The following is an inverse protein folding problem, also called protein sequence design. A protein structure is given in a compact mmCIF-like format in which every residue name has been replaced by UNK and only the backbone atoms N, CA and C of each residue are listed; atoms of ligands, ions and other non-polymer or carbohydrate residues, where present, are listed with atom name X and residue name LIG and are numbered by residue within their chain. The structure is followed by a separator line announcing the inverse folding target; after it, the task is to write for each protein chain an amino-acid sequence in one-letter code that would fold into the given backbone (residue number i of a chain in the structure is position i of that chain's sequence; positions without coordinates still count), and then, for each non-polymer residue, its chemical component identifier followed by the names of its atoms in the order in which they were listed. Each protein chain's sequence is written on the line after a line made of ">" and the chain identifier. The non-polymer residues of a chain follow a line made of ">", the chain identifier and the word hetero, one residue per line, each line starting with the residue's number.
data_IF_749057746754
#
_entry.id   IF_749057746754
#
_cell.length_a   1.000
_cell.length_b   1.000
_cell.length_c   1.000
_cell.angle_alpha   90.00
_cell.angle_beta   90.00
_cell.angle_gamma   90.00
#
_symmetry.space_group_name_H-M   'P 1'
#
loop_
_entity.id
_entity.type
_entity.pdbx_description
1 polymer ?
#
# COMPACT_ATOMS: atom_id res chain seq x y z
N UNK A 1 6.12 17.59 -2.59
CA UNK A 1 6.63 18.39 -2.29
C UNK A 1 6.97 19.67 -3.17
N UNK A 2 6.88 21.21 -2.66
CA UNK A 2 6.92 21.97 -3.90
C UNK A 2 7.99 23.16 -3.31
N UNK A 3 8.96 24.04 -3.78
CA UNK A 3 9.09 25.86 -2.98
C UNK A 3 8.16 26.54 -3.88
N UNK A 4 7.65 27.08 -3.52
CA UNK A 4 7.09 28.63 -3.57
C UNK A 4 6.91 29.48 -2.92
N UNK A 5 6.95 30.71 -4.01
CA UNK A 5 6.84 32.18 -3.44
C UNK A 5 5.38 32.62 -3.20
N UNK A 6 5.24 33.59 -2.11
CA UNK A 6 4.02 34.26 -1.91
C UNK A 6 4.31 35.19 -2.72
N UNK A 7 2.72 35.32 -4.06
CA UNK A 7 3.22 36.32 -4.78
C UNK A 7 2.11 37.74 -4.65
N UNK A 8 0.71 37.38 -3.45
CA UNK A 8 0.05 38.22 -3.24
C UNK A 8 -0.94 37.72 -2.38
N UNK A 9 -2.27 38.30 -2.15
CA UNK A 9 -3.55 38.32 -1.82
C UNK A 9 -4.54 38.08 -2.81
N UNK A 10 -5.54 37.18 -2.64
CA UNK A 10 -6.83 37.30 -3.87
C UNK A 10 -7.52 38.23 -3.42
N UNK A 11 -8.93 38.96 -4.06
CA UNK A 11 -10.11 39.41 -3.77
C UNK A 11 -11.01 38.90 -2.32
N UNK A 12 -10.74 37.23 -2.23
CA UNK A 12 -11.36 37.19 -0.87
C UNK A 12 -10.34 36.48 0.30
N UNK A 13 -9.25 37.27 0.31
CA UNK A 13 -7.96 37.46 1.24
C UNK A 13 -7.47 36.26 1.31
N UNK A 14 -7.72 35.10 0.54
CA UNK A 14 -6.60 33.83 0.21
C UNK A 14 -4.88 34.30 -0.01
N UNK A 15 -4.01 34.12 0.27
CA UNK A 15 -3.12 33.93 -0.13
C UNK A 15 -2.18 33.56 -1.25
N UNK A 16 -1.99 34.08 -2.49
CA UNK A 16 -1.78 33.14 -3.92
C UNK A 16 0.26 33.04 -3.77
N UNK A 17 0.27 32.55 -4.48
CA UNK A 17 1.62 32.23 -4.57
C UNK A 17 2.32 30.93 -5.99
N UNK A 18 3.61 31.36 -6.47
CA UNK A 18 4.43 30.93 -7.78
C UNK A 18 4.76 29.42 -7.11
N UNK A 19 5.13 28.30 -7.81
CA UNK A 19 5.65 27.26 -7.86
C UNK A 19 7.22 27.87 -8.61
N UNK A 20 8.00 27.70 -7.61
CA UNK A 20 9.69 27.98 -7.52
C UNK A 20 10.16 26.60 -8.87
N UNK A 21 10.00 25.46 -8.16
CA UNK A 21 10.50 24.32 -8.09
C UNK A 21 9.48 23.20 -7.52
N UNK A 22 10.24 22.09 -8.19
CA UNK A 22 9.38 20.71 -7.21
C UNK A 22 10.26 20.20 -6.41
N UNK A 23 10.54 19.69 -5.19
CA UNK A 23 11.55 19.06 -4.53
C UNK A 23 10.83 17.51 -4.63
N UNK A 24 9.96 17.15 -4.30
CA UNK A 24 9.35 15.70 -4.64
C UNK A 24 8.07 15.07 -4.92
N UNK A 25 8.16 14.46 -6.13
CA UNK A 25 6.84 14.28 -7.38
C UNK A 25 6.01 13.30 -6.41
N UNK A 26 4.66 13.64 -5.57
CA UNK A 26 4.05 13.15 -4.84
C UNK A 26 3.62 11.36 -6.30
N UNK A 27 3.94 11.52 -7.53
CA UNK A 27 3.09 10.49 -7.97
C UNK A 27 4.80 10.40 -9.43
N UNK A 28 5.19 9.01 -9.01
CA UNK A 28 5.83 8.42 -10.10
C UNK A 28 5.26 7.72 -10.61
N UNK A 29 4.21 7.42 -10.96
CA UNK A 29 3.51 6.12 -12.03
C UNK A 29 2.07 6.29 -12.04
N UNK A 30 0.94 6.04 -12.87
CA UNK A 30 -0.34 6.48 -13.14
C UNK A 30 -0.79 5.01 -13.81
N UNK A 31 -1.82 4.39 -13.15
CA UNK A 31 -2.58 3.77 -13.76
C UNK A 31 -3.51 4.10 -14.94
N UNK A 32 -3.52 3.49 -16.18
CA UNK A 32 -4.69 4.01 -17.19
C UNK A 32 -4.68 3.43 -18.48
N UNK A 33 -5.72 3.35 -19.95
CA UNK A 33 -5.99 2.51 -20.51
C UNK A 33 -5.05 2.95 -21.21
N UNK A 34 -4.82 1.74 -22.57
CA UNK A 34 -3.56 2.16 -23.37
C UNK A 34 -5.26 2.49 -24.46
N UNK A 35 -4.13 3.11 -25.63
CA UNK A 35 -5.09 3.99 -26.46
C UNK A 35 -3.88 4.24 -28.09
N UNK A 36 -4.21 3.54 -28.77
CA UNK A 36 -3.80 4.35 -30.24
C UNK A 36 -4.36 5.51 -30.93
N UNK A 37 -3.30 6.32 -30.90
CA UNK A 37 -3.55 7.62 -31.57
C UNK A 37 -2.96 8.08 -32.95
N UNK A 38 -3.15 7.33 -34.29
CA UNK A 38 -2.13 7.48 -35.54
C UNK A 38 -1.09 6.57 -34.90
N UNK A 39 0.10 7.11 -35.07
CA UNK A 39 1.29 6.77 -35.38
C UNK A 39 1.58 6.48 -33.71
N UNK A 40 0.88 7.52 -32.33
CA UNK A 40 1.73 7.21 -31.30
C UNK A 40 0.44 6.45 -30.20
N UNK A 41 1.21 5.84 -29.40
CA UNK A 41 0.51 5.35 -28.21
C UNK A 41 0.28 6.30 -26.95
N UNK A 42 -0.52 6.44 -26.35
CA UNK A 42 -1.10 7.09 -25.27
C UNK A 42 -1.73 6.52 -24.02
N UNK A 43 -0.89 6.66 -22.76
CA UNK A 43 -2.06 5.98 -21.69
C UNK A 43 -2.76 6.98 -21.15
N UNK A 44 -4.36 7.05 -21.05
CA UNK A 44 -5.23 7.57 -20.20
C UNK A 44 -5.68 7.76 -18.89
N UNK A 45 -5.22 8.32 -17.83
CA UNK A 45 -5.37 8.18 -16.74
C UNK A 45 -6.78 7.72 -16.42
N UNK A 46 -6.72 6.93 -15.51
CA UNK A 46 -8.15 6.50 -14.79
C UNK A 46 -8.82 7.21 -13.32
N UNK A 47 -7.25 8.37 -13.15
CA UNK A 47 -7.74 9.34 -12.10
C UNK A 47 -8.14 10.58 -13.09
N UNK A 48 -9.77 10.95 -12.58
CA UNK A 48 -9.98 12.10 -13.23
C UNK A 48 -9.36 13.36 -12.93
N UNK A 49 -8.39 13.52 -12.04
CA UNK A 49 -7.75 14.80 -11.46
C UNK A 49 -6.20 14.71 -12.62
N UNK A 50 -6.02 13.76 -13.18
CA UNK A 50 -5.10 13.64 -14.08
C UNK A 50 -5.69 14.21 -15.71
N UNK A 51 -5.37 15.36 -15.74
CA UNK A 51 -6.11 15.64 -17.80
C UNK A 51 -5.10 15.50 -18.44
N UNK A 52 -4.11 15.12 -18.78
CA UNK A 52 -3.25 14.94 -19.83
C UNK A 52 -3.25 13.75 -19.89
N UNK A 53 -3.65 13.15 -20.82
CA UNK A 53 -2.57 11.98 -21.63
C UNK A 53 -1.46 11.79 -21.95
N UNK A 54 -1.01 10.33 -21.42
CA UNK A 54 0.29 10.29 -21.01
C UNK A 54 1.44 9.55 -22.31
N UNK A 55 2.09 10.61 -22.78
CA UNK A 55 3.16 9.68 -24.08
C UNK A 55 3.56 8.79 -23.76
N UNK A 56 3.96 6.98 -24.66
CA UNK A 56 4.43 6.10 -24.14
C UNK A 56 6.13 6.49 -24.66
N UNK A 57 6.67 6.54 -24.17
CA UNK A 57 8.50 6.19 -24.93
C UNK A 57 8.38 4.83 -25.93
N UNK A 58 9.23 5.08 -26.84
CA UNK A 58 9.88 3.79 -27.60
C UNK A 58 9.46 2.64 -26.79
N UNK A 59 8.96 1.78 -27.35
CA UNK A 59 8.33 0.62 -26.22
C UNK A 59 9.45 -0.17 -25.88
N UNK A 60 9.63 -0.70 -24.64
CA UNK A 60 10.38 -1.94 -24.21
C UNK A 60 9.91 -3.09 -24.89
N UNK A 61 10.61 -3.75 -25.59
CA UNK A 61 10.05 -5.04 -26.50
C UNK A 61 9.60 -6.31 -25.46
N UNK A 62 10.17 -6.36 -24.09
CA UNK A 62 9.76 -7.36 -23.15
C UNK A 62 8.51 -7.14 -22.43
N UNK A 63 8.00 -5.72 -22.54
CA UNK A 63 6.39 -5.55 -22.48
C UNK A 63 5.59 -5.00 -23.46
N UNK A 64 4.46 -6.61 -23.70
CA UNK A 64 3.59 -6.71 -24.16
C UNK A 64 2.32 -6.10 -24.30
N UNK A 65 1.54 -5.13 -24.92
CA UNK A 65 -0.24 -4.60 -24.64
C UNK A 65 -0.51 -4.46 -25.88
N UNK A 66 -1.66 -4.50 -25.97
CA UNK A 66 -2.93 -4.28 -26.83
C UNK A 66 -3.87 -2.66 -26.39
N UNK A 67 -3.99 -2.23 -27.33
CA UNK A 67 -5.75 -1.30 -27.32
C UNK A 67 -6.62 -1.67 -26.35
N UNK A 68 -6.99 -0.72 -25.67
CA UNK A 68 -7.54 -0.99 -24.20
C UNK A 68 -7.19 -1.91 -23.33
N UNK A 69 -5.87 -2.34 -23.07
CA UNK A 69 -5.69 -2.54 -21.85
C UNK A 69 -5.25 -1.92 -20.68
N UNK A 70 -4.99 -2.15 -19.61
CA UNK A 70 -5.03 -1.57 -18.30
C UNK A 70 -3.13 -1.69 -18.29
N UNK A 71 -2.95 -0.37 -17.67
CA UNK A 71 -1.23 -0.58 -17.74
C UNK A 71 -0.76 0.29 -15.97
N UNK A 72 -0.14 0.00 -15.83
CA UNK A 72 0.94 0.76 -14.71
C UNK A 72 2.21 1.24 -15.61
N UNK A 73 2.11 2.60 -16.23
CA UNK A 73 2.85 3.61 -16.31
C UNK A 73 3.98 4.33 -15.51
N UNK A 74 5.25 4.18 -15.34
CA UNK A 74 6.15 4.88 -14.78
C UNK A 74 6.31 6.28 -15.26
N UNK A 75 5.70 7.33 -14.89
CA UNK A 75 6.31 9.22 -15.53
C UNK A 75 8.00 8.84 -15.66
N UNK A 76 8.26 8.87 -16.70
CA UNK A 76 9.50 9.30 -17.15
C UNK A 76 10.09 10.76 -17.41
N UNK A 77 8.95 11.38 -17.73
CA UNK A 77 8.85 12.86 -17.71
C UNK A 77 7.34 13.58 -17.17
N UNK A 78 7.46 14.42 -16.70
CA UNK A 78 5.65 15.12 -16.49
C UNK A 78 5.67 16.48 -17.33
N UNK A 79 4.37 16.21 -17.41
CA UNK A 79 4.18 17.73 -18.85
C UNK A 79 4.95 18.98 -18.34
N UNK A 80 5.54 19.74 -19.19
CA UNK A 80 5.55 21.13 -19.03
C UNK A 80 4.61 21.72 -20.06
N UNK A 81 5.03 23.15 -20.24
CA UNK A 81 4.20 24.15 -21.07
C UNK A 81 4.08 23.99 -22.28
N UNK A 82 4.92 22.98 -23.14
CA UNK A 82 4.77 22.84 -24.12
C UNK A 82 4.85 21.17 -24.71
N UNK A 83 4.92 20.33 -23.73
CA UNK A 83 5.40 19.03 -23.61
C UNK A 83 4.62 17.77 -22.78
N UNK A 84 3.54 17.26 -23.01
CA UNK A 84 3.04 16.36 -22.84
C UNK A 84 3.87 15.10 -21.80
N UNK A 85 3.26 14.48 -20.87
CA UNK A 85 3.76 13.95 -19.91
C UNK A 85 4.70 12.72 -20.76
N UNK A 86 5.22 11.85 -20.19
CA UNK A 86 6.20 10.81 -21.05
C UNK A 86 5.70 9.56 -19.98
N UNK A 87 5.88 8.46 -20.29
CA UNK A 87 6.48 7.12 -19.61
C UNK A 87 6.43 5.82 -20.52
N UNK A 88 7.04 4.79 -19.68
CA UNK A 88 6.89 3.70 -20.13
C UNK A 88 6.59 2.68 -19.45
N UNK A 89 6.26 1.72 -20.13
CA UNK A 89 4.70 0.55 -19.22
C UNK A 89 5.88 -0.43 -18.24
N UNK A 90 5.71 -0.33 -17.05
CA UNK A 90 5.94 -1.19 -15.78
C UNK A 90 5.45 -2.68 -15.84
N UNK A 91 4.02 -2.07 -16.39
CA UNK A 91 2.77 -3.37 -15.70
C UNK A 91 1.42 -3.35 -16.71
N UNK A 92 1.44 -4.94 -17.21
CA UNK A 92 0.49 -4.75 -17.98
C UNK A 92 -0.78 -5.31 -16.76
N UNK A 93 -2.08 -4.87 -16.62
CA UNK A 93 -2.90 -5.33 -15.47
C UNK A 93 -3.91 -5.92 -15.56
N UNK A 94 -4.17 -5.89 -17.52
CA UNK A 94 -5.61 -6.98 -18.40
C UNK A 94 -6.56 -5.93 -18.94
N UNK A 95 -7.17 -6.61 -19.32
CA UNK A 95 -8.55 -5.92 -19.94
C UNK A 95 -9.87 -5.17 -18.40
N UNK A 96 -9.48 -3.66 -19.55
CA UNK A 96 -10.52 -3.03 -18.72
C UNK A 96 -11.88 -3.21 -18.44
N UNK A 97 -12.01 -4.07 -17.47
CA UNK A 97 -13.70 -4.23 -16.68
C UNK A 97 -13.91 -5.73 -16.33
N UNK A 98 -12.50 -6.26 -16.26
CA UNK A 98 -12.44 -7.48 -15.56
C UNK A 98 -12.25 -7.57 -13.97
N UNK A 99 -13.36 -8.07 -13.54
CA UNK A 99 -13.79 -8.04 -12.10
C UNK A 99 -12.17 -8.44 -11.18
N UNK A 100 -11.54 -9.12 -11.71
CA UNK A 100 -10.49 -9.98 -11.30
C UNK A 100 -9.34 -8.62 -10.95
N UNK A 101 -9.00 -7.76 -12.01
CA UNK A 101 -8.06 -7.00 -11.62
C UNK A 101 -8.34 -5.62 -10.82
N UNK A 102 -9.40 -5.62 -10.37
CA UNK A 102 -9.76 -4.57 -9.79
C UNK A 102 -9.29 -3.86 -8.36
N UNK A 103 -8.73 -5.13 -7.87
CA UNK A 103 -8.04 -5.35 -6.82
C UNK A 103 -6.43 -4.93 -6.99
N UNK A 104 -5.26 -5.12 -8.22
CA UNK A 104 -4.70 -5.05 -8.27
C UNK A 104 -4.64 -3.72 -8.83
N UNK A 105 -5.86 -2.69 -9.55
CA UNK A 105 -5.40 -1.52 -9.83
C UNK A 105 -5.76 -0.51 -8.90
N UNK A 106 -6.24 -0.62 -7.48
CA UNK A 106 -6.68 -0.24 -6.51
C UNK A 106 -4.63 -0.14 -5.58
N UNK A 107 -4.24 -1.63 -6.08
CA UNK A 107 -2.92 -2.06 -5.03
C UNK A 107 -1.83 -0.68 -5.44
N UNK A 108 -1.97 -0.82 -6.97
CA UNK A 108 -0.74 -0.01 -8.26
C UNK A 108 -1.25 1.67 -7.77
N UNK A 109 -2.63 2.10 -7.80
CA UNK A 109 -2.82 3.52 -7.57
C UNK A 109 -2.57 4.14 -6.40
N UNK A 110 -2.55 3.22 -5.07
CA UNK A 110 -1.90 3.52 -3.79
C UNK A 110 -0.25 2.98 -3.89
N UNK A 111 0.20 2.23 -4.90
CA UNK A 111 1.52 1.94 -4.88
C UNK A 111 1.60 0.68 -3.52
N UNK A 112 0.65 0.09 -3.27
CA UNK A 112 0.76 -1.10 -2.32
C UNK A 112 1.07 -2.20 -3.74
N UNK A 113 1.96 -3.11 -2.05
CA UNK A 113 2.98 -4.31 -3.06
C UNK A 113 2.47 -5.58 -2.40
N UNK A 114 1.77 -6.53 -2.56
CA UNK A 114 1.73 -7.49 -2.14
C UNK A 114 2.88 -8.84 -1.66
N UNK A 115 3.77 -8.20 -2.80
CA UNK A 115 5.00 -9.10 -2.66
C UNK A 115 6.09 -8.24 -1.07
N UNK A 116 6.56 -9.70 0.02
CA UNK A 116 7.54 -9.03 0.61
C UNK A 116 8.51 -9.14 0.31
N UNK A 117 9.43 -8.29 0.65
CA UNK A 117 11.10 -8.34 0.79
C UNK A 117 11.97 -10.08 1.15
N UNK A 118 12.91 -10.48 0.92
CA UNK A 118 13.43 -11.65 0.63
C UNK A 118 13.56 -12.05 2.14
N UNK A 119 14.63 -11.01 2.57
CA UNK A 119 14.97 -10.68 3.95
C UNK A 119 13.95 -10.78 5.00
N UNK A 120 12.71 -9.98 4.78
CA UNK A 120 11.48 -10.32 5.37
C UNK A 120 11.17 -11.43 5.40
N UNK A 121 10.73 -12.18 4.22
CA UNK A 121 10.24 -13.68 4.58
C UNK A 121 11.23 -14.85 4.97
N UNK A 122 12.38 -14.61 4.76
CA UNK A 122 13.64 -15.14 5.55
C UNK A 122 13.01 -15.12 7.28
N UNK A 123 13.15 -14.01 7.69
CA UNK A 123 13.36 -13.46 8.97
C UNK A 123 11.62 -14.32 9.33
N UNK A 124 10.48 -14.25 8.92
CA UNK A 124 9.19 -14.77 9.24
C UNK A 124 8.86 -15.90 9.86
N UNK A 125 10.00 -16.99 8.63
CA UNK A 125 10.05 -18.27 8.53
C UNK A 125 10.73 -19.07 9.39
N UNK A 126 11.97 -17.53 10.00
CA UNK A 126 12.94 -18.14 11.21
C UNK A 126 12.27 -17.92 12.20
N UNK A 127 11.38 -16.62 13.04
CA UNK A 127 10.64 -16.28 14.13
C UNK A 127 9.97 -17.64 14.55
N UNK A 128 8.66 -17.83 13.37
CA UNK A 128 7.57 -18.64 13.35
C UNK A 128 8.13 -19.92 14.19
N UNK A 129 9.61 -20.27 13.48
CA UNK A 129 9.95 -22.16 13.92
C UNK A 129 10.48 -21.95 15.67
N UNK A 130 10.89 -20.68 16.14
CA UNK A 130 12.27 -20.50 17.28
C UNK A 130 11.44 -20.41 18.42
N UNK A 131 10.09 -20.34 18.77
CA UNK A 131 9.42 -20.69 19.91
C UNK A 131 8.68 -21.86 21.12
N UNK A 132 9.20 -21.62 22.01
CA UNK A 132 8.86 -22.88 23.16
C UNK A 132 7.83 -22.56 23.13
N UNK A 133 7.01 -23.84 23.30
CA UNK A 133 5.67 -24.29 23.97
C UNK A 133 5.11 -23.84 25.48
N UNK A 134 6.32 -23.18 26.10
CA UNK A 134 6.34 -23.16 27.65
C UNK A 134 6.83 -21.77 28.13
N UNK A 135 5.51 -21.19 28.77
CA UNK A 135 5.43 -19.41 29.41
C UNK A 135 7.01 -19.54 29.63
N UNK A 136 7.63 -18.22 29.10
CA UNK A 136 9.39 -18.02 29.93
C UNK A 136 8.97 -17.68 31.20
N UNK A 137 9.77 -17.17 31.95
CA UNK A 137 10.54 -16.63 33.54
C UNK A 137 9.53 -15.54 33.58
N UNK A 138 9.42 -14.68 32.70
CA UNK A 138 7.92 -13.36 32.93
C UNK A 138 6.87 -13.76 32.51
N UNK A 139 6.18 -14.89 32.46
CA UNK A 139 5.03 -14.98 31.66
C UNK A 139 4.01 -15.57 32.66
N UNK A 140 3.17 -15.49 33.08
CA UNK A 140 2.07 -16.20 33.90
C UNK A 140 1.13 -17.38 32.98
N UNK A 141 0.91 -18.25 33.21
CA UNK A 141 0.19 -19.44 32.75
C UNK A 141 -1.21 -19.63 32.90
N UNK A 142 -1.76 -19.23 31.62
CA UNK A 142 -3.45 -19.24 31.81
C UNK A 142 -3.82 -20.51 30.78
N UNK A 143 -3.33 -20.82 30.72
CA UNK A 143 -3.68 -22.16 29.68
C UNK A 143 -4.93 -23.11 29.64
N UNK A 144 -5.13 -23.01 31.76
CA UNK A 144 -5.81 -23.55 32.04
C UNK A 144 -7.28 -22.64 32.22
N UNK A 145 -7.29 -21.76 32.15
CA UNK A 145 -8.52 -20.55 31.63
C UNK A 145 -9.46 -21.05 30.10
N UNK A 146 -10.46 -21.01 30.44
CA UNK A 146 -11.43 -21.17 29.82
C UNK A 146 -11.48 -19.34 28.90
N UNK A 147 -10.45 -19.02 27.91
CA UNK A 147 -9.71 -17.61 27.13
C UNK A 147 -11.40 -18.87 25.48
N UNK A 148 -11.73 -17.30 24.92
CA UNK A 148 -12.07 -17.86 23.51
C UNK A 148 -12.10 -16.24 22.48
N UNK A 149 -12.03 -16.78 21.53
CA UNK A 149 -11.64 -15.46 20.71
C UNK A 149 -12.89 -14.99 20.25
N UNK A 150 -13.79 -14.08 19.47
CA UNK A 150 -15.25 -14.22 19.01
C UNK A 150 -15.12 -13.18 17.46
N UNK A 151 -14.57 -14.05 16.09
CA UNK A 151 -14.21 -13.31 14.68
C UNK A 151 -15.14 -13.90 13.95
N UNK A 152 -15.12 -13.46 12.88
CA UNK A 152 -15.39 -13.93 11.46
C UNK A 152 -15.19 -15.18 10.78
N UNK A 153 -16.24 -15.80 10.49
CA UNK A 153 -16.36 -17.32 10.20
C UNK A 153 -14.87 -17.46 8.93
N UNK A 154 -14.24 -16.02 8.33
CA UNK A 154 -12.99 -16.37 7.43
C UNK A 154 -12.28 -15.68 8.03
N UNK A 155 -12.00 -15.03 9.16
CA UNK A 155 -10.62 -14.72 9.93
C UNK A 155 -9.70 -15.82 10.42
N UNK A 156 -8.44 -15.70 9.90
CA UNK A 156 -7.36 -15.96 10.29
C UNK A 156 -6.51 -15.85 11.36
N UNK A 157 -6.27 -14.48 11.61
CA UNK A 157 -5.70 -13.55 12.17
C UNK A 157 -6.23 -13.03 13.56
N UNK A 158 -6.14 -14.10 14.73
CA UNK A 158 -7.21 -13.97 15.76
C UNK A 158 -5.76 -12.95 16.84
N UNK A 159 -6.07 -11.67 16.81
CA UNK A 159 -5.04 -10.88 17.77
C UNK A 159 -5.81 -10.76 19.03
N UNK A 160 -6.57 -10.79 19.45
CA UNK A 160 -7.50 -10.65 20.75
C UNK A 160 -8.63 -12.24 21.58
N UNK A 161 -8.28 -12.34 22.31
CA UNK A 161 -9.07 -13.13 23.15
C UNK A 161 -9.27 -12.70 24.29
N UNK A 162 -10.70 -13.30 25.05
CA UNK A 162 -11.41 -13.26 26.01
C UNK A 162 -11.76 -14.26 27.04
N UNK A 163 -11.74 -13.82 28.31
CA UNK A 163 -11.99 -14.48 29.71
C UNK A 163 -12.47 -13.64 30.89
N UNK A 164 -13.81 -14.26 31.28
CA UNK A 164 -14.75 -14.45 32.45
C UNK A 164 -14.71 -15.00 33.26
N UNK A 165 -14.57 -14.22 34.25
CA UNK A 165 -14.06 -15.31 35.58
C UNK A 165 -14.65 -15.00 37.00
N UNK A 166 -16.22 -15.36 37.39
CA UNK A 166 -16.96 -15.14 38.11
C UNK A 166 -16.06 -15.09 39.85
N UNK A 167 -15.79 -13.87 40.58
CA UNK A 167 -15.40 -14.22 41.84
C UNK A 167 -16.53 -14.51 43.06
N UNK A 168 -15.71 -14.66 44.01
CA UNK A 168 -16.34 -15.19 44.84
C UNK A 168 -17.54 -14.41 45.58
N UNK A 169 -16.79 -12.88 45.61
CA UNK A 169 -18.15 -12.04 46.10
C UNK A 169 -18.86 -11.32 45.18
N UNK A 170 -18.84 -12.42 43.92
CA UNK A 170 -19.81 -11.85 42.73
C UNK A 170 -19.80 -11.01 41.83
N UNK A 171 -18.67 -10.43 41.79
CA UNK A 171 -17.98 -9.34 40.77
C UNK A 171 -17.20 -10.44 39.50
N UNK A 172 -16.60 -10.05 38.95
CA UNK A 172 -16.20 -10.75 37.45
C UNK A 172 -15.07 -10.06 37.14
N UNK A 173 -13.82 -11.09 36.90
CA UNK A 173 -12.59 -10.37 36.68
C UNK A 173 -12.60 -11.30 35.10
N UNK A 174 -12.29 -9.67 34.06
CA UNK A 174 -13.03 -9.86 32.58
C UNK A 174 -11.24 -9.89 32.46
N UNK A 175 -10.62 -11.25 31.58
CA UNK A 175 -8.85 -11.07 30.61
C UNK A 175 -9.56 -10.61 29.38
N UNK A 176 -8.74 -9.49 28.83
CA UNK A 176 -8.82 -9.15 27.49
C UNK A 176 -7.36 -9.43 27.08
N UNK A 177 -6.85 -10.18 26.45
CA UNK A 177 -5.91 -10.91 25.89
C UNK A 177 -4.87 -10.57 24.69
N UNK A 178 -4.58 -10.12 24.34
CA UNK A 178 -3.56 -9.47 22.69
C UNK A 178 -2.51 -10.02 22.39
N UNK A 179 -2.63 -10.63 21.24
CA UNK A 179 -1.10 -11.39 20.34
C UNK A 179 -0.44 -10.61 21.33
N UNK A 180 0.94 -11.44 21.46
CA UNK A 180 2.08 -10.85 21.59
C UNK A 180 3.34 -9.94 20.22
N UNK A 181 2.49 -9.66 19.70
CA UNK A 181 3.40 -9.41 18.39
C UNK A 181 4.95 -8.78 18.47
N UNK A 182 4.96 -8.31 19.08
CA UNK A 182 6.47 -7.40 20.05
C UNK A 182 7.19 -8.67 20.59
N UNK A 183 6.78 -9.62 20.60
CA UNK A 183 8.04 -11.03 20.79
C UNK A 183 8.16 -11.28 19.58
N UNK A 184 7.76 -11.46 18.37
CA UNK A 184 7.74 -12.21 17.33
C UNK A 184 8.79 -10.31 16.42
N UNK A 185 7.71 -9.17 16.12
CA UNK A 185 8.58 -8.19 15.26
C UNK A 185 9.36 -7.11 16.51
N UNK A 186 10.67 -8.01 16.71
CA UNK A 186 11.53 -6.67 17.04
C UNK A 186 12.25 -5.60 16.74
N UNK A 187 12.27 -4.43 17.25
CA UNK A 187 13.03 -3.42 16.75
C UNK A 187 13.94 -3.33 15.86
N UNK A 188 14.01 -2.25 14.60
CA UNK A 188 14.77 -2.19 13.77
C UNK A 188 15.23 -3.65 12.65
N UNK A 189 14.50 -4.51 13.37
CA UNK A 189 14.61 -5.70 12.05
C UNK A 189 13.70 -5.47 10.79
N UNK A 190 14.08 -6.73 10.00
CA UNK A 190 13.60 -6.22 8.59
C UNK A 190 11.52 -6.43 8.77
N UNK A 191 11.26 -7.17 9.59
CA UNK A 191 10.13 -7.44 9.80
C UNK A 191 9.02 -5.92 10.38
N UNK A 192 10.29 -5.26 11.43
CA UNK A 192 9.83 -4.02 12.01
C UNK A 192 9.86 -2.74 10.64
N UNK A 193 10.86 -3.02 10.09
CA UNK A 193 10.79 -1.90 8.88
C UNK A 193 9.93 -2.01 8.13
N UNK A 194 9.39 -3.19 7.36
CA UNK A 194 8.46 -3.57 7.08
C UNK A 194 6.76 -2.88 7.10
N UNK A 195 6.72 -3.57 8.58
CA UNK A 195 5.48 -3.23 9.05
C UNK A 195 5.56 -1.51 9.34
N UNK A 196 6.82 -0.88 9.58
CA UNK A 196 6.26 0.55 9.49
C UNK A 196 5.89 1.64 8.47
N UNK A 197 6.38 1.05 7.01
CA UNK A 197 6.03 1.48 5.49
C UNK A 197 4.98 1.80 5.29
#
# INVERSE_FOLDING_TARGET
>A
TVQAVRTGIDRRGRQEGVILSVVERARTSVVGTVHKLGATTIVRPRDAKLKADYILDSTDPMVQYSEGDLVVLEITSYSDSVHPPRGRILAQLGQAGDPKIDTEIVMASFGLTDVFPGDVQEEAERVAREIPIAPGPNREDFRSWDIVTIDGDNARDFDDALSLVRQKDGTFEVGIHIADVATYVQEGTALDKEAFR
#
